data_IF_126072110446
#
_entry.id   IF_126072110446
#
_cell.length_a   1.000
_cell.length_b   1.000
_cell.length_c   1.000
_cell.angle_alpha   90.00
_cell.angle_beta   90.00
_cell.angle_gamma   90.00
#
_symmetry.space_group_name_H-M   'P 1'
#
loop_
_entity.id
_entity.type
_entity.pdbx_description
1 polymer ?
#
# COMPACT_ATOMS: atom_id res chain seq x y z
N UNK A 1 12.96 -10.88 -3.41
CA UNK A 1 11.65 -11.85 -3.46
C UNK A 1 10.48 -11.22 -3.27
N UNK A 2 9.81 -10.61 -3.97
CA UNK A 2 8.01 -10.03 -3.64
C UNK A 2 7.13 -11.80 -3.98
N UNK A 3 6.30 -12.23 -2.80
CA UNK A 3 5.02 -13.04 -2.97
C UNK A 3 3.87 -12.44 -2.06
N UNK A 4 2.74 -13.13 -2.19
CA UNK A 4 1.82 -12.41 -1.79
C UNK A 4 1.95 -12.84 0.01
N UNK A 5 1.33 -12.34 0.76
CA UNK A 5 1.50 -12.16 2.42
C UNK A 5 0.79 -13.54 2.61
N UNK A 6 1.35 -14.72 3.96
CA UNK A 6 1.36 -15.97 4.84
C UNK A 6 1.00 -15.30 5.85
N UNK A 7 0.62 -16.23 6.80
CA UNK A 7 -0.03 -16.08 8.06
C UNK A 7 1.26 -16.15 9.16
N UNK A 8 2.24 -16.74 8.81
CA UNK A 8 3.74 -16.55 9.57
C UNK A 8 4.32 -14.78 9.49
N UNK A 9 3.88 -14.09 8.65
CA UNK A 9 4.21 -12.51 8.40
C UNK A 9 3.61 -11.91 9.02
N UNK A 10 2.42 -12.62 10.26
CA UNK A 10 1.87 -11.23 10.75
C UNK A 10 2.75 -10.40 11.30
N UNK A 11 3.37 -11.07 12.48
CA UNK A 11 4.44 -9.94 13.14
C UNK A 11 5.14 -8.62 12.20
N UNK A 12 5.92 -9.53 11.35
CA UNK A 12 6.76 -8.32 10.30
C UNK A 12 5.63 -7.57 9.26
N UNK A 13 4.38 -8.10 9.54
CA UNK A 13 3.90 -7.09 8.65
C UNK A 13 3.14 -5.96 9.50
N UNK A 14 2.74 -6.56 10.37
CA UNK A 14 2.58 -5.30 11.37
C UNK A 14 3.38 -4.48 11.89
N UNK A 15 4.49 -4.75 12.14
CA UNK A 15 5.92 -3.64 12.22
C UNK A 15 6.18 -3.12 10.96
N UNK A 16 5.49 -3.78 9.63
CA UNK A 16 6.04 -2.32 8.46
C UNK A 16 4.52 -1.40 8.57
N UNK A 17 3.50 -2.17 9.12
CA UNK A 17 2.53 -0.95 8.92
C UNK A 17 2.54 0.25 9.78
N UNK A 18 2.98 -0.50 11.10
CA UNK A 18 3.34 0.92 12.07
C UNK A 18 4.22 2.01 12.06
N UNK A 19 5.81 0.83 10.73
CA UNK A 19 6.27 1.93 10.72
C UNK A 19 5.82 3.02 9.60
N UNK A 20 5.26 2.77 8.41
CA UNK A 20 4.29 3.51 7.76
C UNK A 20 3.19 4.22 8.08
N UNK A 21 2.90 3.66 9.47
CA UNK A 21 1.59 4.84 10.03
C UNK A 21 1.87 4.98 11.82
N UNK A 22 3.13 5.85 12.11
CA UNK A 22 3.28 5.86 13.44
C UNK A 22 2.33 6.28 14.27
N UNK A 23 1.65 6.95 13.78
CA UNK A 23 0.19 7.74 14.89
C UNK A 23 -0.75 6.28 15.30
N UNK A 24 -0.69 5.34 14.65
CA UNK A 24 -1.64 4.47 14.71
C UNK A 24 -1.10 3.39 15.90
N UNK A 25 -1.92 1.98 16.31
CA UNK A 25 -1.68 1.34 17.52
C UNK A 25 -1.29 -0.34 17.26
N UNK A 26 -0.51 -0.92 18.13
CA UNK A 26 -0.16 -2.01 17.66
C UNK A 26 -1.37 -2.87 17.39
N UNK A 27 -2.11 -2.65 18.08
CA UNK A 27 -3.68 -3.43 18.92
C UNK A 27 -4.60 -3.13 17.37
N UNK A 28 -4.35 -1.83 16.83
CA UNK A 28 -5.68 -1.47 15.54
C UNK A 28 -5.05 -2.31 14.29
N UNK A 29 -3.38 -2.35 14.00
CA UNK A 29 -2.68 -2.97 13.17
C UNK A 29 -2.96 -4.25 13.25
N UNK A 30 -3.14 -4.87 14.36
CA UNK A 30 -2.78 -6.61 14.36
C UNK A 30 -4.52 -7.08 14.02
N UNK A 31 -5.23 -6.06 14.44
CA UNK A 31 -6.80 -6.66 14.20
C UNK A 31 -6.96 -6.48 12.55
N UNK A 32 -6.74 -5.50 12.29
CA UNK A 32 -7.18 -5.62 10.86
C UNK A 32 -6.56 -6.86 9.57
N UNK A 33 -4.70 -7.13 10.23
CA UNK A 33 -4.28 -8.12 9.35
C UNK A 33 -4.64 -9.38 9.93
N UNK A 34 -4.90 -9.61 11.04
CA UNK A 34 -5.28 -10.50 11.78
C UNK A 34 -6.34 -11.32 11.12
N UNK A 35 -7.78 -10.27 10.86
CA UNK A 35 -8.89 -10.74 10.29
C UNK A 35 -8.93 -10.93 8.76
N UNK A 36 -7.64 -10.08 7.82
CA UNK A 36 -7.15 -10.65 6.74
C UNK A 36 -6.81 -12.02 6.46
N UNK A 37 -6.05 -12.26 7.20
CA UNK A 37 -5.17 -13.44 7.28
C UNK A 37 -6.37 -14.92 7.75
N UNK A 38 -7.32 -14.39 8.49
CA UNK A 38 -8.31 -15.61 8.86
C UNK A 38 -9.66 -15.38 7.27
N UNK A 39 -9.52 -14.57 6.82
CA UNK A 39 -9.92 -14.17 5.63
C UNK A 39 -11.35 -13.55 5.23
N UNK A 40 -11.71 -12.87 6.39
CA UNK A 40 -12.57 -12.07 6.33
C UNK A 40 -12.68 -10.42 5.32
N UNK A 41 -13.98 -9.94 4.84
CA UNK A 41 -13.30 -8.73 3.81
C UNK A 41 -13.25 -8.08 4.25
N UNK A 42 -12.28 -7.01 3.17
CA UNK A 42 -12.14 -5.79 4.30
C UNK A 42 -12.30 -4.29 2.57
N UNK A 43 -13.31 -3.72 2.61
CA UNK A 43 -12.75 -2.52 1.62
C UNK A 43 -11.61 -1.78 1.47
N UNK A 44 -10.78 -2.05 2.37
CA UNK A 44 -9.84 -1.14 2.11
C UNK A 44 -8.26 -2.02 2.20
N UNK A 45 -8.44 -3.52 2.18
CA UNK A 45 -7.41 -4.61 2.54
C UNK A 45 -7.81 -6.09 1.54
N UNK A 46 -7.52 -5.99 0.20
CA UNK A 46 -8.25 -7.26 -0.72
C UNK A 46 -6.65 -7.94 -1.14
N UNK A 47 -5.70 -7.23 -1.28
CA UNK A 47 -4.00 -8.43 -1.47
C UNK A 47 -3.09 -7.14 -0.72
N UNK A 48 -2.18 -8.33 -0.67
CA UNK A 48 -0.79 -7.94 -0.29
C UNK A 48 -0.05 -8.81 -0.26
N UNK A 49 1.35 -7.35 -0.29
CA UNK A 49 2.62 -8.26 -1.22
C UNK A 49 3.66 -7.89 -0.19
N UNK A 50 4.23 -8.57 -0.08
CA UNK A 50 5.47 -8.30 0.53
C UNK A 50 6.92 -8.91 -0.03
N UNK A 51 8.07 -7.75 0.25
CA UNK A 51 9.54 -8.01 -0.10
C UNK A 51 9.89 -9.30 0.98
N UNK A 52 10.30 -10.11 0.94
CA UNK A 52 11.45 -11.16 1.73
C UNK A 52 12.60 -10.64 2.08
N UNK A 53 13.32 -10.53 3.00
CA UNK A 53 14.68 -10.58 3.11
C UNK A 53 15.81 -11.31 2.82
N UNK A 54 16.80 -11.65 2.19
CA UNK A 54 17.35 -12.98 2.12
C UNK A 54 18.05 -13.82 3.19
N UNK A 55 17.69 -12.73 4.86
CA UNK A 55 18.51 -13.22 5.99
C UNK A 55 16.91 -13.71 7.26
N UNK A 56 16.03 -13.28 6.47
CA UNK A 56 14.70 -13.41 7.32
C UNK A 56 13.84 -12.29 7.67
N UNK A 57 12.87 -12.34 7.53
CA UNK A 57 11.81 -10.78 7.41
C UNK A 57 11.52 -10.60 6.41
N UNK A 58 11.15 -9.23 6.44
CA UNK A 58 10.53 -8.58 5.29
C UNK A 58 11.47 -7.19 5.36
N UNK A 59 11.45 -6.55 4.76
CA UNK A 59 11.29 -5.53 3.82
C UNK A 59 10.67 -4.51 3.47
N UNK A 60 9.63 -4.92 2.78
CA UNK A 60 9.07 -3.87 2.12
C UNK A 60 7.46 -5.13 1.92
N UNK A 61 6.46 -3.36 1.76
CA UNK A 61 5.04 -4.14 1.57
C UNK A 61 3.90 -3.30 0.43
N UNK A 62 3.05 -3.91 0.01
CA UNK A 62 2.23 -3.40 -0.52
C UNK A 62 0.77 -3.76 -0.11
N UNK A 63 -0.37 -2.91 -0.02
CA UNK A 63 -1.40 -3.34 -0.05
C UNK A 63 -2.51 -2.73 -1.60
N UNK A 64 -3.51 -3.33 -1.50
CA UNK A 64 -4.05 -2.70 -2.61
C UNK A 64 -5.25 -3.83 -2.74
N UNK A 65 -6.46 -2.83 -2.82
CA UNK A 65 -7.92 -2.79 -3.02
C UNK A 65 -8.84 -2.28 -3.94
N UNK A 66 -9.72 -2.67 -4.52
CA UNK A 66 -10.63 -2.28 -5.32
C UNK A 66 -11.66 -0.99 -5.29
N UNK A 67 -11.47 -0.01 -5.99
CA UNK A 67 -13.37 1.38 -5.26
C UNK A 67 -13.75 1.22 -6.83
N UNK A 68 -14.89 1.70 -6.60
CA UNK A 68 -15.57 1.89 -7.67
C UNK A 68 -15.71 3.53 -8.39
N UNK A 69 -14.77 4.18 -7.56
CA UNK A 69 -14.60 5.77 -7.28
C UNK A 69 -13.63 5.94 -7.31
N UNK A 70 -12.29 7.11 -7.79
CA UNK A 70 -11.51 7.62 -7.09
C UNK A 70 -10.97 9.24 -7.66
N UNK A 71 -10.13 9.92 -7.30
CA UNK A 71 -10.18 10.85 -7.65
C UNK A 71 -9.67 11.36 -8.81
N UNK A 72 -9.65 12.24 -10.08
CA UNK A 72 -8.98 11.81 -11.29
C UNK A 72 -9.78 10.68 -12.11
N UNK A 73 -10.01 9.52 -11.72
CA UNK A 73 -9.93 8.48 -12.37
C UNK A 73 -11.20 8.83 -13.07
N UNK A 74 -11.89 7.74 -14.16
CA UNK A 74 -12.52 7.86 -15.38
C UNK A 74 -13.59 6.56 -15.01
N UNK A 75 -12.77 5.30 -14.85
CA UNK A 75 -13.85 4.14 -14.70
C UNK A 75 -14.41 3.77 -13.38
N UNK A 76 -15.08 2.65 -13.46
CA UNK A 76 -15.79 2.03 -12.02
C UNK A 76 -15.12 1.13 -11.48
N UNK A 77 -14.18 0.55 -12.05
CA UNK A 77 -13.45 -0.47 -11.31
C UNK A 77 -11.32 -0.18 -11.52
N UNK A 78 -11.42 0.22 -10.29
CA UNK A 78 -10.04 1.12 -9.94
C UNK A 78 -9.14 0.27 -9.11
N UNK A 79 -8.21 0.18 -9.05
CA UNK A 79 -7.10 -0.49 -8.26
C UNK A 79 -6.72 0.56 -7.22
N UNK A 80 -6.49 0.23 -5.39
CA UNK A 80 -6.21 1.40 -5.15
C UNK A 80 -5.18 0.93 -4.02
N UNK A 81 -3.96 1.65 -4.49
CA UNK A 81 -2.41 1.09 -3.30
C UNK A 81 -2.70 1.80 -2.05
N UNK A 82 -3.59 1.08 -0.82
CA UNK A 82 -4.17 1.65 0.45
C UNK A 82 -2.23 1.85 1.45
N UNK A 83 -1.89 0.76 1.08
CA UNK A 83 -0.54 1.11 1.47
C UNK A 83 0.86 0.59 0.31
N UNK A 84 1.60 1.56 0.90
CA UNK A 84 3.16 1.27 0.22
C UNK A 84 4.42 1.95 0.86
N UNK A 85 5.24 0.68 1.71
CA UNK A 85 6.37 0.77 2.34
C UNK A 85 7.79 0.06 2.07
N UNK A 86 8.35 0.88 2.31
CA UNK A 86 9.88 -0.06 2.12
C UNK A 86 10.83 0.45 3.13
N UNK A 87 11.51 -0.36 3.77
CA UNK A 87 12.40 -0.22 4.85
C UNK A 87 13.21 0.48 4.16
N UNK A 88 14.24 1.38 5.31
CA UNK A 88 14.72 2.58 4.58
C UNK A 88 16.54 2.02 4.03
N UNK A 89 16.99 0.46 4.62
CA UNK A 89 18.15 0.08 4.18
C UNK A 89 17.92 -0.13 2.65
N UNK A 90 16.41 -0.64 2.20
CA UNK A 90 15.98 -0.97 1.04
C UNK A 90 15.64 0.12 -0.05
N UNK A 91 15.49 0.98 0.67
CA UNK A 91 14.97 2.40 -0.57
C UNK A 91 16.08 2.20 -1.70
N UNK A 92 15.90 3.02 -2.93
CA UNK A 92 16.78 3.08 -4.05
C UNK A 92 17.18 1.86 -4.36
N UNK A 93 16.67 0.28 -3.97
CA UNK A 93 17.37 -0.47 -4.62
C UNK A 93 16.01 -1.17 -5.68
N UNK A 94 15.24 -0.67 -5.96
CA UNK A 94 14.02 -1.09 -7.05
C UNK A 94 12.98 -1.91 -6.33
N UNK A 95 13.03 -2.16 -4.64
CA UNK A 95 11.85 -2.98 -4.21
C UNK A 95 10.55 -2.34 -4.30
N UNK A 96 10.48 -1.44 -4.37
CA UNK A 96 9.42 -0.08 -4.09
C UNK A 96 8.39 0.31 -5.38
N UNK A 97 9.30 -0.19 -6.78
CA UNK A 97 8.70 -0.30 -7.43
C UNK A 97 7.97 -1.29 -7.90
N UNK A 98 9.06 -2.82 -7.81
CA UNK A 98 8.64 -4.51 -8.13
C UNK A 98 6.93 -4.47 -6.95
N UNK A 99 7.08 -4.26 -6.35
CA UNK A 99 5.89 -4.16 -4.88
C UNK A 99 5.09 -3.53 -5.89
N UNK A 100 4.84 -1.84 -6.53
CA UNK A 100 3.66 -1.66 -6.67
C UNK A 100 3.85 -2.20 -8.70
N UNK A 101 4.47 -2.58 -9.17
CA UNK A 101 3.92 -3.79 -10.54
C UNK A 101 3.31 -4.81 -9.97
N UNK A 102 3.84 -5.47 -8.84
CA UNK A 102 3.28 -6.62 -8.54
C UNK A 102 1.61 -5.92 -8.24
N UNK A 103 1.16 -4.95 -7.56
CA UNK A 103 -0.16 -4.64 -7.21
C UNK A 103 -1.10 -4.33 -8.17
N UNK A 104 -0.13 -3.57 -9.07
CA UNK A 104 -0.90 -3.12 -10.71
C UNK A 104 -1.22 -4.50 -11.60
N UNK A 105 0.01 -5.43 -11.07
CA UNK A 105 -0.44 -6.81 -12.06
C UNK A 105 -1.99 -7.54 -11.23
N UNK A 106 -1.86 -7.37 -10.15
CA UNK A 106 -3.51 -7.83 -9.53
C UNK A 106 -4.61 -7.32 -9.74
N UNK A 107 -4.33 -6.19 -10.02
CA UNK A 107 -5.59 -5.11 -10.21
C UNK A 107 -5.90 -5.52 -11.86
N UNK A 108 -4.72 -5.14 -12.76
CA UNK A 108 -5.38 -5.64 -14.31
C UNK A 108 -5.90 -7.02 -14.40
N UNK A 109 -5.37 -8.23 -13.42
CA UNK A 109 -6.22 -9.32 -13.76
C UNK A 109 -7.14 -9.14 -12.79
N UNK A 110 -7.82 -8.51 -11.60
CA UNK A 110 -8.83 -8.12 -11.54
C UNK A 110 -10.33 -7.00 -12.46
N UNK A 111 -9.42 -7.17 -13.34
CA UNK A 111 -9.98 -6.12 -14.63
C UNK A 111 -10.27 -4.57 -14.20
N UNK A 112 -9.48 -4.45 -13.51
CA UNK A 112 -8.88 -2.33 -13.34
C UNK A 112 -7.91 -2.05 -14.27
N UNK A 113 -8.53 -0.73 -14.73
CA UNK A 113 -7.98 -0.32 -15.88
C UNK A 113 -7.16 0.56 -15.79
N UNK A 114 -7.60 1.35 -14.24
CA UNK A 114 -6.47 2.34 -13.63
C UNK A 114 -6.25 2.07 -12.68
N UNK A 115 -5.25 2.93 -11.75
CA UNK A 115 -4.71 2.65 -10.15
C UNK A 115 -5.06 4.34 -9.71
N UNK A 116 -4.76 4.27 -8.53
CA UNK A 116 -5.37 5.24 -7.89
C UNK A 116 -4.32 5.02 -6.47
N UNK A 117 -3.88 6.04 -5.68
CA UNK A 117 -3.03 6.63 -4.44
C UNK A 117 -3.67 7.47 -3.78
N UNK A 118 -3.52 7.55 -2.47
CA UNK A 118 -2.92 9.20 -2.28
C UNK A 118 -1.89 9.11 -1.62
N UNK A 119 -1.57 10.51 -0.68
CA UNK A 119 -0.36 10.40 0.18
C UNK A 119 -1.15 12.11 1.03
N UNK A 120 -0.04 12.48 2.05
CA UNK A 120 -0.23 14.10 2.91
C UNK A 120 1.13 14.29 2.76
N UNK A 121 1.03 15.37 3.45
CA UNK A 121 1.98 16.46 4.09
C UNK A 121 3.25 16.04 4.39
N UNK A 122 2.86 14.89 5.61
CA UNK A 122 4.13 14.19 6.68
C UNK A 122 4.77 13.08 5.46
N UNK A 123 4.46 12.69 4.61
CA UNK A 123 5.55 11.76 3.18
C UNK A 123 5.94 12.47 2.18
N UNK A 124 6.82 13.58 2.62
CA UNK A 124 7.40 14.67 1.56
C UNK A 124 7.99 13.53 -0.08
N UNK A 125 8.24 13.09 0.49
CA UNK A 125 8.68 12.06 -0.86
C UNK A 125 8.01 11.28 -1.54
N UNK A 126 6.83 11.07 -0.74
CA UNK A 126 5.89 10.24 -1.70
C UNK A 126 5.53 10.77 -2.95
N UNK A 127 5.16 11.67 -2.79
CA UNK A 127 4.56 12.71 -4.22
C UNK A 127 5.53 12.09 -5.43
N UNK A 128 7.00 12.43 -5.45
CA UNK A 128 8.28 12.19 -6.35
C UNK A 128 8.15 10.59 -6.42
N UNK A 129 8.43 9.84 -5.29
CA UNK A 129 7.91 8.19 -6.14
C UNK A 129 6.67 7.78 -6.67
N UNK A 130 5.66 8.68 -6.57
CA UNK A 130 4.45 7.97 -7.44
C UNK A 130 4.51 8.42 -8.60
N UNK A 131 5.22 9.94 -8.99
CA UNK A 131 5.56 9.79 -10.24
C UNK A 131 6.94 9.62 -11.38
N UNK A 132 7.72 8.73 -10.20
CA UNK A 132 8.68 7.87 -10.97
C UNK A 132 8.27 6.91 -11.47
N UNK A 133 6.95 6.21 -10.76
CA UNK A 133 6.05 5.00 -11.84
C UNK A 133 5.14 5.38 -12.44
N UNK A 134 4.95 6.36 -12.77
CA UNK A 134 3.90 7.20 -13.88
C UNK A 134 2.62 7.44 -13.52
N UNK A 135 2.61 8.16 -12.10
CA UNK A 135 1.22 8.01 -11.58
C UNK A 135 1.71 9.45 -11.62
N UNK A 136 -0.10 10.42 -11.80
CA UNK A 136 0.46 11.56 -12.45
C UNK A 136 -0.49 11.86 -10.76
N UNK A 137 -0.57 13.37 -10.23
CA UNK A 137 -1.07 14.05 -9.30
C UNK A 137 -2.43 14.88 -9.94
N UNK A 138 -3.86 14.34 -9.48
CA UNK A 138 -5.16 14.64 -10.51
C UNK A 138 -6.03 15.81 -9.29
N UNK A 139 -5.70 15.72 -7.68
CA UNK A 139 -6.39 16.89 -6.96
C UNK A 139 -5.44 17.07 -5.89
N UNK A 140 -5.59 18.46 -4.85
CA UNK A 140 -5.00 19.22 -3.53
C UNK A 140 -5.76 19.10 -3.16
N UNK A 141 -5.97 19.18 -1.75
CA UNK A 141 -7.11 19.25 -0.16
C UNK A 141 -6.32 19.88 0.23
N UNK A 142 -7.20 21.53 0.99
CA UNK A 142 -6.79 22.16 1.48
C UNK A 142 -7.81 21.77 2.95
N UNK A 143 -7.12 22.61 4.39
CA UNK A 143 -7.42 22.38 5.25
C UNK A 143 -7.38 23.78 6.27
N UNK A 144 -8.30 24.30 6.33
CA UNK A 144 -7.78 25.16 7.79
C UNK A 144 -9.01 24.94 9.29
N UNK A 145 -8.18 24.88 10.49
CA UNK A 145 -8.74 25.28 11.65
C UNK A 145 -9.72 26.21 11.41
N UNK A 146 -10.69 26.58 12.23
CA UNK A 146 -11.73 27.57 12.48
C UNK A 146 -11.94 27.48 14.28
N UNK A 147 -11.05 26.66 14.36
CA UNK A 147 -11.61 26.83 16.16
C UNK A 147 -10.58 27.59 16.84
#
# INVERSE_FOLDING_TARGET
MIRPVETDDLAEWKRLRLALWPDSTAEQEETEVERFLAGYPSPTLMAAFVCVRPTGGLCGLVEVSIHDRAAGCETDRIGYLEAWYVDPDYRGTGVGRELVERAEAWARAAGCLEMASDTNPAYPVSPAAHEALGYSGVERFFRKDLR
#
